data_IF_952453229337
#
_entry.id   IF_952453229337
#
_cell.length_a   1.000
_cell.length_b   1.000
_cell.length_c   1.000
_cell.angle_alpha   90.00
_cell.angle_beta   90.00
_cell.angle_gamma   90.00
#
_symmetry.space_group_name_H-M   'P 1'
#
loop_
_entity.id
_entity.type
_entity.pdbx_description
1 polymer ?
#
# COMPACT_ATOMS: atom_id res chain seq x y z
N UNK A 1 15.66 -24.73 1.97
CA UNK A 1 14.90 -22.99 1.49
C UNK A 1 13.67 -23.12 2.72
N UNK A 2 13.42 -23.87 4.04
CA UNK A 2 12.81 -23.31 5.08
C UNK A 2 13.11 -23.35 6.24
N UNK A 3 14.33 -23.06 6.91
CA UNK A 3 15.12 -23.33 8.30
C UNK A 3 14.63 -21.80 8.68
N UNK A 4 14.23 -22.24 10.22
CA UNK A 4 13.74 -20.96 11.63
C UNK A 4 14.65 -20.34 11.59
N UNK A 5 16.35 -21.01 11.95
CA UNK A 5 16.91 -20.37 11.84
C UNK A 5 17.83 -19.08 11.29
N UNK A 6 17.90 -19.48 10.05
CA UNK A 6 18.25 -19.10 9.11
C UNK A 6 17.36 -17.22 9.28
N UNK A 7 16.05 -17.70 9.52
CA UNK A 7 15.18 -16.23 9.40
C UNK A 7 15.54 -15.94 10.77
N UNK A 8 15.81 -16.75 11.76
CA UNK A 8 15.94 -15.88 12.97
C UNK A 8 17.45 -14.67 12.91
N UNK A 9 18.44 -15.45 12.45
CA UNK A 9 19.83 -14.80 11.99
C UNK A 9 19.34 -14.17 11.17
N UNK A 10 18.30 -13.97 9.97
CA UNK A 10 18.42 -12.32 9.49
C UNK A 10 17.91 -11.20 9.82
N UNK A 11 16.69 -11.71 10.91
CA UNK A 11 16.14 -11.23 11.42
C UNK A 11 16.80 -10.19 12.59
N UNK A 12 17.46 -10.73 13.36
CA UNK A 12 18.55 -10.54 14.57
C UNK A 12 19.11 -9.25 13.83
N UNK A 13 20.31 -9.38 13.17
CA UNK A 13 20.79 -8.53 12.24
C UNK A 13 20.21 -7.52 11.30
N UNK A 14 18.98 -7.39 10.95
CA UNK A 14 18.24 -6.65 10.25
C UNK A 14 17.92 -5.93 11.97
N UNK A 15 17.30 -6.41 12.68
CA UNK A 15 17.16 -5.07 13.80
C UNK A 15 18.05 -4.67 14.54
N UNK A 16 19.42 -4.99 14.22
CA UNK A 16 20.47 -4.53 14.60
C UNK A 16 20.64 -3.12 13.72
N UNK A 17 20.77 -3.54 12.57
CA UNK A 17 20.84 -2.73 11.62
C UNK A 17 19.75 -1.53 11.19
N UNK A 18 18.83 -1.96 12.20
CA UNK A 18 17.02 -0.51 12.29
C UNK A 18 17.75 0.36 13.60
N UNK A 19 18.38 -0.20 14.18
CA UNK A 19 18.66 1.17 15.04
C UNK A 19 19.22 2.15 15.33
N UNK A 20 20.21 2.06 13.70
CA UNK A 20 20.89 3.45 13.59
C UNK A 20 20.30 4.36 12.22
N UNK A 21 19.41 3.49 11.60
CA UNK A 21 18.57 4.19 10.54
C UNK A 21 16.86 4.33 10.82
N UNK A 22 16.62 4.33 11.51
CA UNK A 22 15.00 4.71 11.82
C UNK A 22 14.46 5.02 13.00
N UNK A 23 13.28 5.74 13.24
CA UNK A 23 13.03 5.95 14.27
C UNK A 23 12.29 4.88 15.36
N UNK A 24 11.63 3.63 14.77
CA UNK A 24 11.54 2.43 15.04
C UNK A 24 12.33 1.98 15.84
N UNK A 25 13.75 2.02 15.72
CA UNK A 25 15.06 1.25 16.12
C UNK A 25 15.42 2.07 17.13
N UNK A 26 15.21 3.01 17.67
CA UNK A 26 15.60 3.76 18.80
C UNK A 26 14.30 3.38 20.14
N UNK A 27 13.15 3.37 19.59
CA UNK A 27 12.60 2.47 20.76
C UNK A 27 12.63 0.90 21.09
N UNK A 28 12.50 0.69 22.33
CA UNK A 28 12.05 -0.29 23.06
C UNK A 28 10.98 -0.61 23.45
N UNK A 29 10.62 -1.78 23.35
CA UNK A 29 9.09 -2.41 23.73
C UNK A 29 9.76 -2.86 25.13
N UNK A 30 9.33 -2.32 26.44
CA UNK A 30 9.70 -2.80 27.70
C UNK A 30 8.69 -4.01 27.73
N UNK A 31 9.33 -4.93 28.27
CA UNK A 31 8.31 -6.21 28.82
C UNK A 31 8.67 -6.15 30.73
N UNK A 32 7.98 -7.01 30.75
CA UNK A 32 7.84 -7.78 32.28
C UNK A 32 7.37 -8.79 32.34
N UNK A 33 7.91 -9.98 33.89
CA UNK A 33 7.08 -11.14 33.95
C UNK A 33 5.94 -11.40 33.85
N UNK A 34 5.85 -10.29 34.50
CA UNK A 34 3.73 -10.24 34.34
C UNK A 34 2.77 -10.21 33.52
N UNK A 35 3.78 -9.91 31.90
CA UNK A 35 3.10 -9.69 30.37
C UNK A 35 3.56 -11.11 29.84
N UNK A 36 4.16 -12.03 30.40
CA UNK A 36 4.55 -13.38 29.82
C UNK A 36 3.37 -13.96 29.71
N UNK A 37 3.19 -14.69 28.87
CA UNK A 37 2.02 -15.54 28.22
C UNK A 37 2.23 -16.95 27.63
N UNK A 38 1.66 -17.80 27.87
CA UNK A 38 2.15 -19.68 27.57
C UNK A 38 1.70 -19.21 25.70
N UNK A 39 2.96 -19.96 24.79
CA UNK A 39 2.92 -19.70 23.62
C UNK A 39 1.55 -20.26 22.74
N UNK A 40 1.01 -21.11 23.51
CA UNK A 40 -0.77 -21.40 23.19
C UNK A 40 -1.18 -20.84 23.36
N UNK A 41 -1.85 -19.75 24.53
CA UNK A 41 -2.17 -18.33 24.35
C UNK A 41 -2.09 -17.41 23.22
N UNK A 42 -1.38 -17.32 22.50
CA UNK A 42 -0.86 -16.29 20.79
C UNK A 42 -1.54 -17.22 19.77
N UNK A 43 -2.21 -15.81 19.06
CA UNK A 43 -3.03 -16.26 17.98
C UNK A 43 -2.35 -16.82 16.99
N UNK A 44 -2.78 -17.65 16.69
CA UNK A 44 -2.03 -19.16 15.33
C UNK A 44 -1.76 -18.06 14.59
N UNK A 45 -0.26 -18.52 14.00
CA UNK A 45 0.28 -17.82 13.26
C UNK A 45 -0.54 -17.55 11.26
N UNK A 46 -1.53 -18.54 11.51
CA UNK A 46 -2.08 -19.14 10.67
C UNK A 46 -3.40 -18.02 10.74
N UNK A 47 -3.90 -17.59 11.63
CA UNK A 47 -4.62 -16.60 11.86
C UNK A 47 -3.68 -14.91 11.64
N UNK A 48 -2.90 -14.68 11.85
CA UNK A 48 -2.07 -13.64 11.93
C UNK A 48 -1.56 -13.37 10.39
N UNK A 49 -1.00 -13.94 9.84
CA UNK A 49 -0.71 -13.90 8.62
C UNK A 49 -1.94 -13.55 7.57
N UNK A 50 -3.34 -13.26 7.91
CA UNK A 50 -4.61 -13.47 7.11
C UNK A 50 -4.52 -11.50 7.37
N UNK A 51 -3.77 -10.96 8.67
CA UNK A 51 -3.53 -9.53 8.34
C UNK A 51 -2.67 -8.73 7.41
N UNK A 52 -1.46 -9.69 6.73
CA UNK A 52 -1.09 -9.14 5.64
C UNK A 52 -1.13 -8.80 4.37
N UNK A 53 -0.08 -8.24 3.79
CA UNK A 53 -0.65 -7.92 2.70
C UNK A 53 0.56 -7.36 1.89
N UNK A 54 0.48 -7.75 0.62
CA UNK A 54 1.40 -7.62 -0.43
C UNK A 54 1.53 -6.47 -1.07
N UNK A 55 2.81 -5.85 -1.09
CA UNK A 55 2.86 -4.14 -1.67
C UNK A 55 1.72 -4.13 -3.03
N UNK A 56 1.42 -3.13 -2.95
CA UNK A 56 1.08 -2.90 -4.11
C UNK A 56 1.53 -2.40 -5.74
N UNK A 57 2.28 -3.74 -6.48
CA UNK A 57 3.24 -3.60 -7.16
C UNK A 57 2.45 -3.91 -8.84
N UNK A 58 3.00 -2.87 -9.44
CA UNK A 58 1.79 -3.04 -11.02
C UNK A 58 2.35 -4.38 -11.88
N UNK A 59 1.70 -4.90 -12.70
CA UNK A 59 2.20 -5.92 -13.84
C UNK A 59 2.48 -4.87 -14.57
N UNK A 60 3.64 -4.92 -15.10
CA UNK A 60 4.35 -4.05 -16.01
C UNK A 60 5.42 -3.36 -15.07
N UNK A 61 5.47 -3.20 -13.51
CA UNK A 61 6.77 -3.27 -12.69
C UNK A 61 7.51 -4.04 -12.65
N UNK A 62 7.06 -5.30 -11.85
CA UNK A 62 7.01 -6.85 -11.85
C UNK A 62 7.10 -7.73 -12.68
N UNK A 63 7.27 -8.52 -13.23
CA UNK A 63 6.77 -9.71 -14.08
C UNK A 63 5.65 -10.33 -14.16
N UNK A 64 4.97 -10.83 -14.91
CA UNK A 64 4.14 -11.71 -14.68
C UNK A 64 3.76 -13.05 -13.88
N UNK A 65 4.89 -13.34 -13.83
CA UNK A 65 5.22 -14.49 -13.01
C UNK A 65 5.57 -14.08 -11.66
N UNK A 66 6.16 -12.84 -11.14
CA UNK A 66 6.44 -12.78 -9.95
C UNK A 66 4.83 -12.03 -9.31
N UNK A 67 4.31 -11.46 -10.65
CA UNK A 67 2.76 -10.44 -9.61
C UNK A 67 1.71 -11.80 -9.74
N UNK A 68 1.83 -13.04 -10.22
CA UNK A 68 0.90 -14.22 -10.11
C UNK A 68 1.26 -14.86 -8.93
N UNK A 69 2.70 -15.44 -8.73
CA UNK A 69 3.29 -15.51 -7.81
C UNK A 69 2.69 -15.31 -6.35
N UNK A 70 3.16 -13.47 -6.13
CA UNK A 70 2.67 -12.91 -4.83
C UNK A 70 1.01 -13.40 -4.88
N UNK A 71 -0.10 -12.96 -6.14
CA UNK A 71 -1.17 -13.72 -5.27
C UNK A 71 -1.53 -15.25 -5.41
N UNK A 72 -1.04 -16.08 -5.98
CA UNK A 72 -1.49 -17.80 -5.61
C UNK A 72 -0.77 -17.77 -4.13
N UNK A 73 0.28 -17.61 -3.42
CA UNK A 73 0.75 -17.44 -2.37
C UNK A 73 0.20 -16.65 -1.33
N UNK A 74 -0.68 -15.54 -1.44
CA UNK A 74 -1.45 -14.92 -0.49
C UNK A 74 -3.00 -15.62 -0.20
N UNK A 75 -3.53 -16.07 -1.19
CA UNK A 75 -4.60 -16.47 -1.71
C UNK A 75 -4.48 -17.72 -1.14
N UNK A 76 -3.77 -18.78 -1.01
CA UNK A 76 -3.08 -20.40 -0.27
C UNK A 76 -3.31 -20.11 1.29
N UNK A 77 -2.71 -19.09 2.03
CA UNK A 77 -3.21 -18.62 3.28
C UNK A 77 -4.02 -17.61 3.87
N UNK A 78 -4.69 -17.25 2.53
CA UNK A 78 -6.29 -16.45 3.42
C UNK A 78 -5.69 -14.87 3.89
N UNK A 79 -4.86 -14.39 3.01
CA UNK A 79 -3.95 -12.94 2.93
C UNK A 79 -4.49 -12.61 1.60
N UNK A 80 -4.18 -11.14 1.31
CA UNK A 80 -4.28 -10.27 0.34
C UNK A 80 -2.86 -9.82 -0.30
N UNK A 81 -3.41 -10.12 -1.42
CA UNK A 81 -2.32 -9.20 -3.20
C UNK A 81 -3.05 -8.13 -3.45
N UNK A 82 -2.50 -7.42 -3.71
CA UNK A 82 -2.89 -6.08 -4.60
C UNK A 82 -2.03 -6.15 -5.58
N UNK A 83 -3.28 -5.44 -6.95
CA UNK A 83 -2.69 -5.67 -8.65
C UNK A 83 -2.24 -4.53 -8.72
N UNK A 84 -1.53 -3.42 -7.74
CA UNK A 84 -1.13 -2.21 -8.25
C UNK A 84 -1.63 -1.51 -9.21
N UNK A 85 -0.96 -0.05 -10.09
CA UNK A 85 -1.56 0.61 -10.67
C UNK A 85 -1.99 0.26 -12.01
N UNK A 86 -1.45 -1.44 -12.24
CA UNK A 86 -1.32 -2.09 -13.58
C UNK A 86 -2.77 -2.69 -14.85
N UNK A 87 -3.88 -2.35 -13.90
CA UNK A 87 -4.91 -3.42 -14.21
C UNK A 87 -4.60 -5.48 -13.58
N UNK A 88 -5.84 -5.97 -14.10
CA UNK A 88 -5.94 -7.17 -14.07
C UNK A 88 -6.20 -7.85 -14.88
N UNK A 89 -5.83 -8.87 -15.72
CA UNK A 89 -6.37 -9.46 -16.93
C UNK A 89 -7.58 -10.31 -16.34
N UNK A 90 -8.58 -10.32 -17.33
CA UNK A 90 -9.76 -11.29 -16.67
C UNK A 90 -9.98 -12.82 -16.98
N UNK A 91 -8.89 -13.08 -17.17
CA UNK A 91 -8.45 -14.74 -16.84
C UNK A 91 -7.61 -15.23 -15.69
N UNK A 92 -7.73 -13.89 -14.66
CA UNK A 92 -7.28 -14.33 -13.40
C UNK A 92 -8.37 -14.42 -12.39
N UNK A 93 -9.39 -14.01 -12.98
CA UNK A 93 -10.41 -14.21 -11.82
C UNK A 93 -11.63 -14.71 -12.75
N UNK A 94 -11.39 -15.65 -13.34
CA UNK A 94 -12.34 -16.90 -13.97
C UNK A 94 -12.50 -17.65 -12.65
N UNK A 95 -14.26 -17.80 -12.91
CA UNK A 95 -14.67 -19.03 -11.85
C UNK A 95 -13.90 -19.99 -11.98
N UNK A 96 -13.44 -21.00 -12.69
CA UNK A 96 -13.07 -21.63 -12.54
C UNK A 96 -11.96 -22.29 -12.29
N UNK A 97 -11.08 -21.50 -11.50
CA UNK A 97 -9.56 -21.56 -11.58
C UNK A 97 -9.23 -22.61 -10.46
N UNK A 98 -8.29 -23.64 -10.20
CA UNK A 98 -7.80 -24.16 -8.83
C UNK A 98 -7.99 -23.23 -7.48
N UNK A 99 -8.29 -23.71 -6.67
CA UNK A 99 -8.47 -22.79 -5.68
C UNK A 99 -6.86 -22.94 -5.00
N UNK A 100 -5.91 -23.50 -5.25
CA UNK A 100 -4.58 -23.74 -4.82
C UNK A 100 -3.49 -22.97 -6.14
N UNK A 101 -4.46 -22.66 -6.98
CA UNK A 101 -4.13 -21.67 -8.12
C UNK A 101 -4.30 -20.26 -8.29
N UNK A 102 -5.11 -20.11 -7.51
CA UNK A 102 -5.94 -18.52 -7.59
C UNK A 102 -5.22 -17.77 -8.39
N UNK A 103 -4.79 -16.86 -9.46
CA UNK A 103 -4.09 -15.68 -9.80
C UNK A 103 -4.98 -14.63 -9.19
N UNK A 104 -6.10 -14.28 -8.85
CA UNK A 104 -6.66 -13.15 -8.53
C UNK A 104 -6.13 -12.40 -7.16
N UNK A 105 -5.72 -11.19 -6.68
CA UNK A 105 -5.40 -10.25 -6.51
C UNK A 105 -6.89 -9.76 -5.91
N UNK A 106 -6.91 -10.21 -4.63
CA UNK A 106 -8.26 -9.70 -3.76
C UNK A 106 -7.84 -7.96 -3.40
N UNK A 107 -6.92 -7.40 -3.67
CA UNK A 107 -7.23 -5.71 -3.50
C UNK A 107 -6.95 -5.00 -5.09
N UNK A 108 -7.66 -4.39 -5.71
CA UNK A 108 -7.83 -4.01 -6.55
C UNK A 108 -7.49 -2.13 -7.03
N UNK A 109 -6.21 -1.87 -7.68
CA UNK A 109 -6.18 -0.68 -7.37
C UNK A 109 -6.67 0.78 -8.39
N UNK A 110 -7.18 1.47 -7.93
CA UNK A 110 -7.45 2.48 -8.63
C UNK A 110 -7.25 3.85 -8.55
N UNK A 111 -5.99 4.00 -9.49
CA UNK A 111 -5.02 5.29 -9.48
C UNK A 111 -5.37 6.44 -10.36
N UNK A 112 -4.96 7.19 -10.49
CA UNK A 112 -5.37 8.62 -11.19
C UNK A 112 -5.46 8.25 -13.22
N UNK A 113 -4.57 7.38 -13.64
CA UNK A 113 -4.63 7.06 -14.88
C UNK A 113 -5.49 5.96 -14.97
N UNK A 114 -6.20 5.33 -14.50
CA UNK A 114 -7.07 4.34 -14.17
C UNK A 114 -6.90 3.08 -15.39
N UNK A 115 -5.92 2.98 -15.42
CA UNK A 115 -5.25 2.04 -16.63
C UNK A 115 -5.72 0.39 -16.07
N UNK A 116 -6.41 -0.52 -16.61
CA UNK A 116 -7.14 -1.99 -16.70
C UNK A 116 -8.76 -1.61 -15.46
N UNK A 117 -8.61 -0.54 -15.07
CA UNK A 117 -9.75 -0.09 -14.26
C UNK A 117 -11.53 -0.29 -15.32
N UNK A 118 -12.09 -1.45 -15.01
CA UNK A 118 -13.19 -1.64 -15.91
C UNK A 118 -14.28 -2.43 -15.26
N UNK A 119 -15.45 -2.29 -15.39
CA UNK A 119 -16.75 -3.10 -13.94
C UNK A 119 -16.57 -4.32 -13.99
N UNK A 120 -15.90 -5.25 -14.64
CA UNK A 120 -15.46 -6.45 -14.20
C UNK A 120 -14.16 -6.57 -13.25
N UNK A 121 -13.25 -5.72 -13.72
CA UNK A 121 -12.30 -5.34 -12.50
C UNK A 121 -12.95 -4.91 -11.23
N UNK A 122 -13.70 -4.20 -11.12
CA UNK A 122 -14.33 -3.72 -9.91
C UNK A 122 -14.80 -4.46 -8.89
N UNK A 123 -16.13 -5.41 -9.87
CA UNK A 123 -16.98 -6.37 -9.07
C UNK A 123 -15.87 -7.39 -8.82
N UNK A 124 -14.73 -7.85 -9.20
CA UNK A 124 -13.61 -9.11 -8.91
C UNK A 124 -12.95 -8.55 -7.40
N UNK A 125 -12.72 -7.68 -7.01
CA UNK A 125 -12.33 -7.23 -6.01
C UNK A 125 -13.24 -7.25 -4.51
N UNK A 126 -12.27 -8.06 -3.71
CA UNK A 126 -12.85 -7.46 -2.35
C UNK A 126 -12.27 -6.64 -1.42
N UNK A 127 -11.38 -5.71 -1.96
CA UNK A 127 -11.10 -4.42 -1.69
C UNK A 127 -10.76 -3.71 -2.74
N UNK A 128 -11.16 -2.39 -2.93
CA UNK A 128 -10.95 -1.29 -4.11
C UNK A 128 -10.44 -0.52 -3.18
N UNK A 129 -8.78 -0.47 -3.59
CA UNK A 129 -7.61 0.97 -3.00
C UNK A 129 -7.81 1.99 -4.19
N UNK A 130 -8.07 3.23 -3.43
CA UNK A 130 -8.01 4.29 -4.12
C UNK A 130 -6.48 4.85 -3.71
N UNK A 131 -5.27 4.95 -4.98
CA UNK A 131 -4.15 5.39 -4.72
C UNK A 131 -4.19 7.26 -4.55
N UNK A 132 -4.47 7.52 -3.44
CA UNK A 132 -3.50 9.19 -3.82
C UNK A 132 -2.46 9.78 -3.85
N UNK A 133 -1.23 9.06 -2.95
CA UNK A 133 0.16 8.91 -3.25
C UNK A 133 0.92 7.14 -3.02
N UNK A 134 2.22 7.62 -3.61
CA UNK A 134 3.09 6.56 -2.47
C UNK A 134 4.47 7.50 -2.44
N UNK A 135 4.99 6.59 -1.27
CA UNK A 135 5.99 7.21 -0.53
C UNK A 135 7.55 7.43 -1.15
N UNK A 136 7.00 6.51 -2.32
CA UNK A 136 8.59 6.72 -3.13
C UNK A 136 8.80 8.06 -4.14
N UNK A 137 7.73 8.66 -4.38
CA UNK A 137 7.41 9.77 -4.88
C UNK A 137 5.92 10.64 -4.98
N UNK A 138 5.68 11.27 -3.29
CA UNK A 138 4.87 11.72 -3.18
C UNK A 138 4.15 12.58 -4.13
N UNK A 139 3.35 13.26 -4.44
CA UNK A 139 2.66 14.21 -5.82
C UNK A 139 2.89 13.86 -7.06
N UNK A 140 3.73 13.04 -7.53
CA UNK A 140 3.46 12.30 -8.97
C UNK A 140 2.85 10.80 -9.33
N UNK A 141 2.77 10.67 -10.99
CA UNK A 141 2.26 9.78 -10.80
C UNK A 141 2.89 8.47 -11.55
N UNK A 142 1.98 7.32 -11.33
CA UNK A 142 3.18 6.26 -11.80
C UNK A 142 3.74 5.88 -12.99
N UNK A 143 5.25 5.72 -13.14
CA UNK A 143 5.73 5.45 -14.66
C UNK A 143 6.07 4.44 -14.84
N UNK A 144 6.07 3.86 -15.70
CA UNK A 144 6.55 2.57 -16.60
C UNK A 144 7.43 2.99 -18.20
N UNK A 145 8.62 2.99 -18.19
CA UNK A 145 9.12 2.96 -19.68
C UNK A 145 8.47 2.24 -20.49
N UNK A 146 8.74 2.74 -22.00
CA UNK A 146 7.76 2.12 -23.45
C UNK A 146 7.96 0.73 -23.15
N UNK A 147 9.59 0.61 -23.25
CA UNK A 147 10.20 -0.63 -23.73
C UNK A 147 10.08 -1.36 -22.56
N UNK A 148 8.79 -1.48 -21.73
CA UNK A 148 8.48 -2.32 -20.64
C UNK A 148 7.46 -2.27 -20.72
N UNK A 149 6.72 -1.43 -21.91
CA UNK A 149 5.22 -1.30 -22.56
C UNK A 149 4.90 -2.84 -23.00
N UNK A 150 4.94 -4.28 -23.27
CA UNK A 150 4.94 -4.95 -24.23
C UNK A 150 3.43 -5.30 -24.65
N UNK A 151 2.82 -6.14 -25.70
CA UNK A 151 1.38 -6.35 -26.29
C UNK A 151 0.35 -6.49 -24.90
N UNK A 152 0.92 -7.37 -23.98
CA UNK A 152 0.12 -7.71 -22.87
C UNK A 152 -0.13 -6.62 -21.90
N UNK A 153 0.98 -6.16 -21.26
CA UNK A 153 0.77 -4.80 -20.67
C UNK A 153 -0.29 -3.85 -21.39
N UNK A 154 0.13 -3.43 -22.51
CA UNK A 154 -0.61 -2.67 -23.67
C UNK A 154 -2.30 -3.01 -23.30
N UNK A 155 -2.59 -4.33 -23.52
CA UNK A 155 -3.75 -4.68 -23.95
C UNK A 155 -4.56 -4.84 -21.99
N UNK A 156 -3.57 -5.04 -21.04
CA UNK A 156 -3.92 -5.15 -19.63
C UNK A 156 -4.56 -3.44 -19.30
N UNK A 157 -3.61 -2.88 -20.18
CA UNK A 157 -4.01 -1.34 -19.53
C UNK A 157 -4.54 -0.33 -20.53
N UNK A 158 -5.09 -1.23 -21.68
CA UNK A 158 -5.77 -0.35 -22.61
C UNK A 158 -4.67 0.86 -23.15
N UNK A 159 -3.91 0.48 -23.52
CA UNK A 159 -2.83 1.55 -23.85
C UNK A 159 -2.28 1.05 -25.17
N UNK A 160 -1.50 1.96 -26.03
CA UNK A 160 -0.44 1.36 -27.28
C UNK A 160 0.98 0.39 -26.86
N UNK A 161 1.30 -0.47 -27.46
CA UNK A 161 2.43 -1.07 -27.01
C UNK A 161 3.83 -0.65 -27.46
N UNK A 162 4.68 -0.79 -26.37
CA UNK A 162 6.08 0.17 -26.75
C UNK A 162 5.92 2.00 -26.16
N UNK A 163 4.93 2.10 -25.94
CA UNK A 163 4.62 3.93 -25.44
C UNK A 163 5.21 4.07 -23.96
N UNK A 164 5.48 4.61 -23.41
CA UNK A 164 5.64 4.79 -22.23
C UNK A 164 4.31 5.08 -21.46
N UNK A 165 4.01 5.20 -20.12
CA UNK A 165 3.36 5.26 -19.55
C UNK A 165 3.49 6.13 -18.79
N UNK A 166 3.19 7.34 -18.40
CA UNK A 166 3.06 8.42 -17.24
C UNK A 166 1.69 8.64 -17.04
N UNK A 167 1.67 8.40 -15.75
CA UNK A 167 0.26 9.00 -14.88
C UNK A 167 -0.07 10.26 -14.54
N UNK A 168 -1.34 10.97 -14.90
CA UNK A 168 -0.92 12.37 -14.00
C UNK A 168 -0.89 12.18 -12.88
N UNK A 169 -0.52 13.12 -11.91
CA UNK A 169 -0.09 13.24 -10.14
C UNK A 169 -1.12 13.18 -10.07
N UNK A 170 -2.34 13.78 -10.25
CA UNK A 170 -3.63 13.93 -9.38
C UNK A 170 -4.55 13.10 -10.53
N UNK A 171 -5.31 12.48 -9.18
CA UNK A 171 -6.71 11.96 -9.95
C UNK A 171 -7.90 12.96 -10.62
N UNK A 172 -8.08 12.95 -11.85
CA UNK A 172 -9.02 14.18 -12.63
C UNK A 172 -10.47 14.47 -11.94
N UNK A 173 -11.08 13.04 -11.40
CA UNK A 173 -12.11 13.00 -10.41
C UNK A 173 -11.81 13.49 -8.86
N UNK A 174 -11.15 13.82 -8.70
CA UNK A 174 -10.25 14.33 -6.92
C UNK A 174 -9.42 15.53 -6.80
N UNK A 175 -10.41 16.63 -6.54
CA UNK A 175 -10.14 17.66 -6.64
C UNK A 175 -10.27 18.74 -4.64
N UNK A 176 -11.01 17.77 -4.11
CA UNK A 176 -11.69 18.07 -3.07
C UNK A 176 -11.94 16.47 -1.78
N UNK A 177 -12.21 16.92 -0.96
CA UNK A 177 -12.57 15.98 0.08
C UNK A 177 -13.97 15.07 -0.17
N UNK A 178 -14.63 15.77 -0.76
CA UNK A 178 -16.28 15.57 -1.21
C UNK A 178 -16.01 15.05 -2.69
N UNK A 179 -15.00 15.49 -3.69
CA UNK A 179 -15.35 14.27 -4.49
C UNK A 179 -14.48 13.22 -4.17
N UNK A 180 -13.50 12.89 -3.58
CA UNK A 180 -13.32 11.73 -2.80
C UNK A 180 -13.86 10.81 -2.30
N UNK A 181 -14.99 11.57 -1.87
CA UNK A 181 -16.14 10.55 -0.98
C UNK A 181 -17.31 10.40 -2.16
N UNK A 182 -16.91 11.22 -3.14
CA UNK A 182 -17.82 10.99 -4.67
C UNK A 182 -17.58 9.62 -5.05
N UNK A 183 -16.22 9.95 -5.20
CA UNK A 183 -15.55 8.09 -5.43
C UNK A 183 -15.72 6.84 -4.87
N UNK A 184 -15.78 7.09 -3.88
CA UNK A 184 -15.91 6.18 -2.78
C UNK A 184 -17.06 5.48 -2.80
N UNK A 185 -18.53 6.36 -2.99
CA UNK A 185 -19.76 6.31 -3.48
C UNK A 185 -19.57 5.41 -4.80
N UNK A 186 -19.19 5.96 -5.77
CA UNK A 186 -18.93 5.14 -7.16
C UNK A 186 -18.63 3.92 -7.07
N UNK A 187 -17.62 3.70 -6.15
CA UNK A 187 -16.68 2.37 -5.78
C UNK A 187 -17.92 1.59 -5.39
N UNK A 188 -18.53 1.94 -3.93
CA UNK A 188 -19.33 0.61 -3.58
C UNK A 188 -20.66 0.76 -4.01
N UNK A 189 -20.82 1.29 -5.16
CA UNK A 189 -21.78 1.44 -6.23
C UNK A 189 -21.58 0.26 -6.91
N UNK A 190 -20.29 0.24 -7.83
CA UNK A 190 -19.87 -0.75 -8.48
C UNK A 190 -19.72 -1.97 -8.40
N UNK A 191 -19.34 -2.00 -6.68
CA UNK A 191 -18.98 -3.33 -5.90
C UNK A 191 -19.74 -3.03 -4.76
N UNK A 192 -20.52 -3.33 -3.92
CA UNK A 192 -21.47 -3.65 -2.99
C UNK A 192 -20.72 -4.36 -1.59
N UNK A 193 -20.00 -5.45 -2.10
CA UNK A 193 -19.82 -6.20 -1.56
C UNK A 193 -17.90 -5.84 -1.04
N UNK A 194 -17.06 -5.14 -1.65
CA UNK A 194 -16.21 -4.34 -1.13
C UNK A 194 -15.98 -3.73 -0.55
N UNK A 195 -14.50 -3.66 0.72
CA UNK A 195 -14.31 -2.56 1.24
C UNK A 195 -13.52 -1.51 0.28
N UNK A 196 -13.91 -0.17 0.46
CA UNK A 196 -12.53 0.72 0.31
C UNK A 196 -11.86 1.33 0.80
N UNK A 197 -10.57 1.39 0.27
CA UNK A 197 -9.26 2.00 1.44
C UNK A 197 -8.40 2.82 0.37
N UNK A 198 -8.42 3.58 1.18
CA UNK A 198 -7.51 4.76 0.56
C UNK A 198 -6.32 5.15 1.06
N UNK A 199 -5.05 4.95 -0.01
CA UNK A 199 -3.36 5.43 0.10
C UNK A 199 -3.21 6.61 0.56
N UNK A 200 -3.17 6.93 1.66
CA UNK A 200 -2.00 8.29 1.92
C UNK A 200 -0.43 7.71 2.02
N UNK A 201 0.47 9.11 2.03
CA UNK A 201 1.47 8.64 2.42
C UNK A 201 1.51 9.85 3.83
N UNK A 202 3.05 9.60 4.44
CA UNK A 202 3.00 9.97 6.18
C UNK A 202 3.85 11.02 5.86
N UNK A 203 2.97 12.54 6.37
CA UNK A 203 3.26 13.27 6.05
C UNK A 203 2.88 14.15 7.87
N UNK A 204 3.56 15.38 7.79
CA UNK A 204 2.80 16.45 8.85
C UNK A 204 0.98 16.69 8.56
N UNK A 205 0.31 16.60 9.45
CA UNK A 205 -1.11 16.82 8.90
C UNK A 205 -2.16 15.70 8.30
N UNK A 206 -1.46 14.59 8.07
CA UNK A 206 -1.95 13.57 7.24
C UNK A 206 -2.98 12.74 8.71
N UNK A 207 -3.11 13.00 9.48
CA UNK A 207 -4.69 12.54 10.56
C UNK A 207 -5.50 13.37 10.05
N UNK A 208 -5.64 15.14 9.75
CA UNK A 208 -6.71 15.72 9.31
C UNK A 208 -7.43 14.98 8.17
N UNK A 209 -6.37 14.99 7.60
CA UNK A 209 -6.54 14.06 6.00
C UNK A 209 -7.26 12.61 6.05
N UNK A 210 -6.75 12.15 6.68
CA UNK A 210 -7.57 11.13 7.39
C UNK A 210 -8.70 10.88 8.01
N UNK A 211 -9.14 12.08 8.78
CA UNK A 211 -10.61 12.41 9.84
C UNK A 211 -11.72 12.66 8.27
N UNK A 212 -11.02 13.48 7.19
CA UNK A 212 -12.00 13.58 6.19
C UNK A 212 -12.29 12.91 5.36
N UNK A 213 -11.20 11.94 4.92
CA UNK A 213 -11.47 10.30 4.10
C UNK A 213 -12.28 9.47 4.95
N UNK A 214 -12.21 9.08 6.42
CA UNK A 214 -13.00 8.53 7.03
C UNK A 214 -14.71 8.86 6.68
N UNK A 215 -15.41 10.35 7.08
CA UNK A 215 -15.91 11.41 7.00
C UNK A 215 -16.74 11.00 5.47
N UNK A 216 -15.54 10.62 4.27
CA UNK A 216 -16.35 10.69 3.13
C UNK A 216 -16.75 9.02 3.11
N UNK A 217 -16.79 7.96 4.31
CA UNK A 217 -17.08 6.63 3.89
C UNK A 217 -16.12 5.59 3.86
N UNK A 218 -14.54 5.97 3.89
CA UNK A 218 -13.89 4.89 3.30
C UNK A 218 -13.68 3.85 4.66
N UNK A 219 -13.55 2.54 4.68
CA UNK A 219 -13.57 1.32 5.23
C UNK A 219 -12.19 0.97 5.99
N UNK A 220 -10.98 1.68 5.11
CA UNK A 220 -9.91 1.46 5.46
C UNK A 220 -8.89 2.79 5.25
N UNK A 221 -7.60 2.83 6.23
CA UNK A 221 -6.76 4.29 5.52
C UNK A 221 -5.72 3.15 5.90
N UNK A 222 -4.94 3.06 4.47
CA UNK A 222 -3.44 3.09 4.61
C UNK A 222 -2.46 4.28 4.63
N UNK A 223 -1.94 4.56 5.50
CA UNK A 223 -0.48 5.51 5.39
C UNK A 223 0.60 4.72 5.26
N UNK A 224 1.12 5.45 3.98
CA UNK A 224 2.58 4.35 3.36
C UNK A 224 3.61 5.51 4.11
N UNK A 225 4.61 5.33 4.91
CA UNK A 225 5.90 5.62 5.00
C UNK A 225 6.94 5.88 3.79
N UNK A 226 7.96 7.08 3.91
CA UNK A 226 8.66 7.65 3.03
C UNK A 226 9.43 6.44 2.45
N UNK A 227 9.98 5.35 3.15
CA UNK A 227 10.89 4.45 2.37
C UNK A 227 10.09 3.19 1.73
N UNK A 228 8.75 3.53 0.90
CA UNK A 228 8.17 2.53 0.28
C UNK A 228 9.12 2.45 -1.41
N UNK A 229 9.13 1.22 -1.38
CA UNK A 229 9.69 1.17 -3.20
C UNK A 229 9.09 1.67 -4.15
N UNK A 230 10.06 1.44 -5.35
CA UNK A 230 9.15 2.03 -6.80
C UNK A 230 9.83 1.22 -7.71
N UNK A 231 8.83 0.61 -8.63
CA UNK A 231 10.31 0.28 -9.96
C UNK A 231 10.61 1.27 -10.65
N UNK A 232 9.91 2.54 -10.81
CA UNK A 232 10.17 3.83 -11.54
C UNK A 232 10.14 5.09 -10.57
N UNK A 233 10.91 5.75 -10.59
CA UNK A 233 11.18 6.90 -10.14
C UNK A 233 12.02 7.74 -10.53
N UNK A 234 11.83 9.08 -10.42
CA UNK A 234 13.22 9.61 -11.30
C UNK A 234 13.83 10.19 -9.60
N UNK A 235 14.96 9.62 -9.57
CA UNK A 235 15.71 10.26 -8.03
C UNK A 235 16.19 12.08 -7.71
N UNK A 236 14.67 12.07 -7.65
CA UNK A 236 14.90 13.70 -7.14
C UNK A 236 15.74 13.72 -5.70
N UNK A 237 16.52 15.10 -5.53
CA UNK A 237 16.98 15.15 -4.75
C UNK A 237 15.94 15.86 -3.62
N UNK A 238 15.02 15.42 -3.18
CA UNK A 238 13.72 16.32 -2.68
C UNK A 238 14.41 16.13 -0.94
N UNK A 239 15.65 17.56 -0.81
CA UNK A 239 15.24 17.79 0.44
C UNK A 239 14.02 18.61 1.00
N UNK A 240 12.72 17.54 1.76
CA UNK A 240 12.04 18.53 2.10
C UNK A 240 12.51 19.14 3.62
N UNK A 241 13.13 20.50 3.20
CA UNK A 241 13.38 21.25 4.31
C UNK A 241 11.51 21.53 4.70
N UNK A 242 11.08 21.25 5.10
CA UNK A 242 10.09 21.84 6.06
C UNK A 242 10.20 21.95 7.07
N UNK A 243 10.65 23.89 6.85
CA UNK A 243 10.57 24.80 8.04
C UNK A 243 8.95 25.37 7.44
N UNK A 244 8.20 25.10 8.12
CA UNK A 244 6.94 25.64 8.53
C UNK A 244 6.51 25.76 9.71
N UNK A 245 6.81 27.38 10.60
CA UNK A 245 6.14 27.49 11.60
C UNK A 245 4.59 27.87 11.06
N UNK A 246 3.89 27.91 11.72
CA UNK A 246 2.50 28.70 11.60
C UNK A 246 1.81 28.51 13.09
N UNK A 247 1.80 29.51 13.87
CA UNK A 247 1.42 29.85 15.08
C UNK A 247 -0.32 30.83 14.94
N UNK A 248 -1.48 30.44 15.12
CA UNK A 248 -2.35 31.05 16.13
C UNK A 248 -2.77 29.89 16.74
N UNK A 249 -3.55 30.27 18.11
CA UNK A 249 -4.48 29.88 19.09
C UNK A 249 -4.28 27.58 18.98
N UNK A 250 -3.56 27.75 19.86
CA UNK A 250 -2.92 27.00 21.04
C UNK A 250 -3.52 25.49 20.88
N UNK A 251 -2.47 24.53 20.90
CA UNK A 251 -2.06 23.42 22.26
C UNK A 251 -0.57 23.17 22.33
N UNK A 252 -0.07 23.65 23.30
CA UNK A 252 1.47 23.18 23.29
C UNK A 252 1.71 21.91 23.39
N UNK A 253 2.37 20.80 23.18
CA UNK A 253 2.88 19.37 23.69
C UNK A 253 4.19 19.58 24.00
N UNK A 254 4.61 20.34 24.71
CA UNK A 254 6.32 20.74 24.79
C UNK A 254 6.57 19.21 25.63
N UNK A 255 7.50 18.46 25.18
CA UNK A 255 8.11 17.34 25.95
C UNK A 255 9.83 17.93 26.01
N UNK A 256 10.35 18.08 27.13
CA UNK A 256 11.48 18.70 27.50
C UNK A 256 12.15 18.66 29.11
N UNK A 257 12.19 17.74 29.28
CA UNK A 257 13.64 16.82 29.46
C UNK A 257 13.63 17.60 31.19
N UNK A 258 13.70 17.01 32.47
CA UNK A 258 14.25 17.11 33.83
C UNK A 258 15.56 17.37 33.81
N UNK A 259 16.00 17.78 34.50
CA UNK A 259 17.04 18.04 35.25
C UNK A 259 18.56 17.51 35.19
N UNK A 260 19.22 18.43 34.85
CA UNK A 260 20.90 17.87 35.31
C UNK A 260 21.15 18.10 36.69
N UNK A 261 21.76 16.97 37.50
CA UNK A 261 22.56 17.40 38.95
C UNK A 261 23.91 17.61 38.17
N UNK A 262 24.70 18.27 39.08
CA UNK A 262 25.88 18.90 39.56
C UNK A 262 27.02 18.17 39.24
#
# INVERSE_FOLDING_TARGET
MNNPKTFHEYSRISNLQQRWCTLRGQLEIKTSDKLQIPMDQVEPASEIVKRFVTGAMSFGSISWEAHTTLAIAMNRIGAKSNTGEGGEKPERYASNQDPNNNLRSAIKQVASARFGVTSSYLAHADELQIKMAQGAKPGEGGELPGHKVTKDIADTRKSTAGVGLISPPPHHDIYSIEDLAQLIYDLKCANPDARVSVKLVSEAGVGIIASGVVKGFADHVTISGHDGGTGASRYVLDIFLKSTVYQKDSVVLTLFNRGVPS
#
